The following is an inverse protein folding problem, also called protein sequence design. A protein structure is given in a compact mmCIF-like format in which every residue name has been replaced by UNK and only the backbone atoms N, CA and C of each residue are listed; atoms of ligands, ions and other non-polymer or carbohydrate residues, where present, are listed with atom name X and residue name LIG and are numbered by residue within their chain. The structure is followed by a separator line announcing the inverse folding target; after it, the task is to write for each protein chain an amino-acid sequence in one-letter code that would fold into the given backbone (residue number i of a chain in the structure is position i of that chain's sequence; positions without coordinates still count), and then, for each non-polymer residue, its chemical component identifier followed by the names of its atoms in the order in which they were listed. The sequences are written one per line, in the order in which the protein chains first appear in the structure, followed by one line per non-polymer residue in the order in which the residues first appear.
data_IF_033503203036
#
_entry.id   IF_033503203036
#
_cell.length_a   1.000
_cell.length_b   1.000
_cell.length_c   1.000
_cell.angle_alpha   90.00
_cell.angle_beta   90.00
_cell.angle_gamma   90.00
#
_symmetry.space_group_name_H-M   'P 1'
#
loop_
_entity.id
_entity.type
_entity.pdbx_description
1 polymer ?
#
# COMPACT_ATOMS: atom_id res chain seq x y z
N UNK A 1 9.99 9.48 21.88
CA UNK A 1 11.17 9.50 20.35
C UNK A 1 12.04 10.96 21.11
N UNK A 2 13.17 11.19 21.25
CA UNK A 2 14.19 12.08 21.49
C UNK A 2 13.74 13.30 20.70
N UNK A 3 13.72 14.63 21.35
CA UNK A 3 13.98 15.71 20.14
C UNK A 3 14.71 16.20 19.15
N UNK A 4 15.81 15.16 19.30
CA UNK A 4 16.92 14.88 18.66
C UNK A 4 16.28 14.11 17.08
N UNK A 5 15.71 13.10 17.42
CA UNK A 5 15.39 12.08 16.24
C UNK A 5 13.90 12.48 15.61
N UNK A 6 13.18 13.73 16.00
CA UNK A 6 12.09 14.30 14.90
C UNK A 6 12.95 15.80 14.53
N UNK A 7 13.73 15.88 14.72
CA UNK A 7 14.51 16.94 14.12
C UNK A 7 15.64 16.48 12.92
N UNK A 8 15.67 15.25 12.90
CA UNK A 8 16.53 14.61 11.84
C UNK A 8 15.53 13.67 10.78
N UNK A 9 14.59 13.49 11.55
CA UNK A 9 13.38 12.94 10.65
C UNK A 9 13.10 14.07 9.72
N UNK A 10 12.51 15.13 10.37
CA UNK A 10 12.29 16.73 9.39
C UNK A 10 13.25 17.00 8.52
N UNK A 11 14.35 17.01 9.14
CA UNK A 11 15.56 17.39 7.77
C UNK A 11 15.44 16.95 6.74
N UNK A 12 15.86 15.02 7.19
CA UNK A 12 15.63 14.13 5.98
C UNK A 12 14.07 14.59 5.01
N UNK A 13 13.35 14.56 5.78
CA UNK A 13 11.53 14.83 4.54
C UNK A 13 12.15 16.01 3.99
N UNK A 14 12.60 16.76 4.66
CA UNK A 14 12.72 18.26 3.52
C UNK A 14 13.67 18.41 2.95
N UNK A 15 15.17 17.09 2.85
CA UNK A 15 15.98 17.09 2.29
C UNK A 15 15.51 16.43 1.42
N UNK A 16 14.38 15.15 1.28
CA UNK A 16 13.84 14.73 0.18
C UNK A 16 12.94 15.17 -0.87
N UNK A 17 12.11 15.94 -0.24
CA UNK A 17 11.00 17.21 -0.79
C UNK A 17 12.06 18.09 -1.60
N UNK A 18 13.25 18.53 -1.04
CA UNK A 18 13.75 19.62 -2.30
C UNK A 18 14.63 18.73 -3.39
N UNK A 19 15.00 17.30 -3.04
CA UNK A 19 15.46 16.91 -4.25
C UNK A 19 14.34 16.14 -4.93
N UNK A 20 12.86 16.16 -4.75
CA UNK A 20 12.00 15.93 -5.45
C UNK A 20 11.82 17.31 -6.52
N UNK A 21 11.92 18.11 -6.04
CA UNK A 21 11.41 19.37 -6.17
C UNK A 21 12.45 19.95 -7.41
N UNK A 22 13.74 19.46 -7.49
CA UNK A 22 14.68 20.05 -8.45
C UNK A 22 14.63 18.71 -9.78
N UNK A 23 13.65 17.81 -9.93
CA UNK A 23 13.90 16.75 -10.97
C UNK A 23 13.02 17.45 -11.77
N UNK A 24 13.79 17.98 -13.02
CA UNK A 24 12.97 18.18 -14.66
C UNK A 24 12.62 16.75 -15.12
N UNK A 25 11.15 16.34 -15.38
CA UNK A 25 10.65 15.03 -15.96
C UNK A 25 11.20 15.08 -17.19
N UNK A 26 11.66 13.82 -17.98
CA UNK A 26 12.14 13.76 -19.28
C UNK A 26 10.46 14.29 -20.01
N UNK A 27 10.29 14.91 -20.99
CA UNK A 27 9.54 14.60 -21.99
C UNK A 27 8.94 13.37 -21.86
N UNK A 28 7.35 12.63 -21.79
CA UNK A 28 7.03 11.58 -22.17
C UNK A 28 6.21 11.74 -23.48
N UNK A 29 7.30 11.23 -24.61
CA UNK A 29 6.73 10.93 -26.08
C UNK A 29 5.72 9.64 -26.48
N UNK A 30 5.59 9.05 -25.54
CA UNK A 30 4.14 8.07 -26.28
C UNK A 30 3.28 8.27 -26.54
N UNK A 31 2.89 7.56 -28.08
CA UNK A 31 1.86 7.89 -28.47
C UNK A 31 0.32 7.66 -28.01
N UNK A 32 -0.41 8.48 -27.24
CA UNK A 32 -1.44 8.01 -26.98
C UNK A 32 -2.71 8.34 -27.21
N UNK A 33 -2.55 9.36 -27.96
CA UNK A 33 -3.79 10.10 -28.60
C UNK A 33 -4.92 10.47 -27.94
N UNK A 34 -4.94 10.37 -26.50
CA UNK A 34 -5.83 10.30 -25.88
C UNK A 34 -6.43 11.89 -25.71
N UNK A 35 -7.67 12.23 -25.52
CA UNK A 35 -8.08 13.74 -25.19
C UNK A 35 -7.79 14.05 -23.78
N UNK A 36 -7.64 13.53 -22.90
CA UNK A 36 -6.94 13.81 -21.73
C UNK A 36 -5.46 14.27 -21.39
N UNK A 37 -4.57 13.63 -22.35
CA UNK A 37 -3.21 13.70 -22.50
C UNK A 37 -2.58 15.02 -23.10
N UNK A 38 -1.84 15.71 -21.68
CA UNK A 38 -1.30 16.54 -22.17
C UNK A 38 0.18 16.44 -22.41
N UNK A 39 0.74 15.02 -22.63
CA UNK A 39 1.94 14.92 -23.46
C UNK A 39 2.07 15.59 -24.87
N UNK A 40 3.33 15.34 -25.36
CA UNK A 40 3.48 16.02 -26.88
C UNK A 40 2.42 15.07 -27.97
N UNK A 41 2.71 13.78 -27.82
CA UNK A 41 1.63 13.18 -28.72
C UNK A 41 0.28 12.68 -27.97
N UNK A 42 -0.29 13.15 -27.19
CA UNK A 42 -1.98 13.63 -26.86
C UNK A 42 -2.88 14.27 -27.56
N UNK A 43 -3.60 14.41 -27.29
CA UNK A 43 -4.68 15.06 -27.52
C UNK A 43 -5.70 16.03 -26.95
N UNK A 44 -4.95 16.14 -26.04
CA UNK A 44 -6.08 17.29 -25.01
C UNK A 44 -5.85 18.65 -25.96
N UNK A 45 -5.21 19.32 -26.91
CA UNK A 45 -5.57 20.13 -27.17
C UNK A 45 -6.83 20.32 -28.65
N UNK A 46 -6.99 19.21 -29.04
CA UNK A 46 -7.62 19.05 -30.04
C UNK A 46 -9.27 18.71 -29.15
N UNK A 47 -9.31 18.21 -27.72
CA UNK A 47 -10.48 17.80 -27.02
C UNK A 47 -10.65 19.42 -26.64
N UNK A 48 -9.92 20.70 -26.38
CA UNK A 48 -10.39 21.73 -25.73
C UNK A 48 -11.30 22.53 -26.95
N UNK A 49 -10.93 22.34 -28.30
CA UNK A 49 -10.64 22.87 -29.55
C UNK A 49 -11.65 22.77 -30.61
N UNK A 50 -12.33 21.03 -30.46
CA UNK A 50 -12.77 20.82 -32.11
C UNK A 50 -14.07 20.78 -31.18
N UNK A 51 -14.81 21.27 -30.02
CA UNK A 51 -16.44 21.29 -29.69
C UNK A 51 -16.81 22.33 -30.48
N UNK A 52 -15.62 23.19 -30.53
CA UNK A 52 -16.36 24.64 -30.80
C UNK A 52 -16.55 24.94 -32.11
N UNK A 53 -15.78 24.14 -33.13
CA UNK A 53 -16.15 23.52 -34.59
C UNK A 53 -17.61 22.71 -35.05
N UNK A 54 -18.42 22.21 -34.00
CA UNK A 54 -19.62 21.27 -34.74
C UNK A 54 -20.66 22.03 -33.64
N UNK A 55 -21.86 21.32 -33.87
CA UNK A 55 -23.15 21.65 -32.73
C UNK A 55 -23.19 21.23 -31.92
N UNK A 56 -22.69 19.73 -31.92
CA UNK A 56 -22.98 18.65 -31.04
C UNK A 56 -21.04 17.94 -31.52
N UNK A 57 -21.27 18.06 -30.29
CA UNK A 57 -19.41 17.51 -29.68
C UNK A 57 -19.84 16.16 -28.59
N UNK A 58 -19.55 15.04 -28.89
CA UNK A 58 -19.07 13.54 -27.93
C UNK A 58 -18.12 13.10 -27.63
N UNK A 59 -17.51 12.54 -27.03
CA UNK A 59 -16.62 12.00 -26.61
C UNK A 59 -16.89 10.76 -25.92
N UNK A 60 -16.64 9.21 -26.06
CA UNK A 60 -17.43 8.06 -26.03
C UNK A 60 -15.81 7.08 -25.95
N UNK A 61 -15.89 6.30 -24.86
CA UNK A 61 -14.84 5.15 -24.74
C UNK A 61 -15.85 3.89 -25.38
N UNK A 62 -16.15 3.70 -25.83
CA UNK A 62 -17.08 2.54 -26.61
C UNK A 62 -16.65 2.07 -27.86
N UNK A 63 -16.78 0.43 -28.05
CA UNK A 63 -16.38 0.12 -29.35
C UNK A 63 -17.26 0.72 -30.78
N UNK A 64 -17.06 0.52 -31.69
CA UNK A 64 -17.47 1.25 -32.55
C UNK A 64 -19.45 0.87 -33.00
N UNK A 65 -19.14 -0.79 -32.91
CA UNK A 65 -20.35 -1.39 -32.19
C UNK A 65 -20.95 -0.67 -31.75
N UNK A 66 -20.92 -0.07 -30.14
CA UNK A 66 -21.70 0.26 -29.28
C UNK A 66 -21.94 1.30 -29.87
N UNK A 67 -20.69 2.61 -29.89
CA UNK A 67 -21.10 3.70 -30.72
C UNK A 67 -22.25 4.24 -31.54
N UNK A 68 -22.10 3.57 -32.25
CA UNK A 68 -22.76 3.72 -34.25
C UNK A 68 -24.38 3.50 -33.73
N UNK A 69 -24.43 2.59 -32.70
CA UNK A 69 -26.00 2.52 -32.32
C UNK A 69 -26.64 2.94 -31.52
N UNK A 70 -25.48 4.00 -31.03
CA UNK A 70 -26.53 4.76 -30.09
C UNK A 70 -26.17 6.19 -30.90
N UNK A 71 -24.97 6.58 -32.33
CA UNK A 71 -25.37 7.80 -32.79
C UNK A 71 -26.13 8.15 -33.26
N UNK A 72 -27.01 9.46 -33.64
CA UNK A 72 -27.87 9.92 -34.30
C UNK A 72 -27.60 10.03 -35.71
N UNK A 73 -29.04 10.22 -36.05
CA UNK A 73 -28.93 10.05 -38.03
C UNK A 73 -28.26 11.75 -38.55
N UNK A 74 -27.25 11.77 -39.35
CA UNK A 74 -26.30 13.28 -39.48
C UNK A 74 -24.86 13.41 -38.32
N UNK A 75 -25.04 12.36 -37.43
CA UNK A 75 -23.81 12.34 -36.52
C UNK A 75 -21.94 11.89 -37.33
N UNK A 76 -21.20 12.85 -37.36
CA UNK A 76 -19.88 12.05 -37.99
C UNK A 76 -19.49 10.80 -36.56
N UNK A 77 -18.31 9.99 -37.03
CA UNK A 77 -17.80 9.29 -36.16
C UNK A 77 -15.99 9.99 -36.29
N UNK A 78 -15.42 10.12 -35.23
CA UNK A 78 -14.07 10.08 -35.51
C UNK A 78 -13.42 9.07 -34.26
N UNK A 79 -12.22 8.93 -34.90
CA UNK A 79 -11.57 7.30 -34.09
C UNK A 79 -10.29 8.10 -34.70
N UNK A 80 -9.18 8.39 -33.24
CA UNK A 80 -7.99 8.32 -34.06
C UNK A 80 -6.64 7.14 -33.29
N UNK A 81 -6.00 6.86 -33.12
CA UNK A 81 -5.58 5.66 -33.17
C UNK A 81 -3.81 5.61 -33.68
N UNK A 82 -3.15 5.39 -33.10
CA UNK A 82 -1.93 4.34 -33.76
C UNK A 82 -2.20 2.82 -34.29
N UNK A 83 -3.10 2.08 -34.03
CA UNK A 83 -3.56 0.92 -34.98
C UNK A 83 -4.95 0.78 -34.48
N UNK A 84 -5.72 1.00 -35.65
CA UNK A 84 -7.00 0.48 -35.84
C UNK A 84 -7.31 -0.90 -36.00
N UNK A 85 -7.59 -1.99 -34.90
CA UNK A 85 -7.78 -3.45 -35.11
C UNK A 85 -9.02 -3.29 -34.37
N UNK A 86 -9.94 -3.99 -35.56
CA UNK A 86 -11.61 -4.29 -35.20
C UNK A 86 -11.77 -5.50 -34.76
N UNK A 87 -12.82 -6.12 -33.96
CA UNK A 87 -13.49 -7.20 -33.85
C UNK A 87 -14.39 -7.18 -34.62
N UNK A 88 -15.09 -8.32 -35.43
CA UNK A 88 -15.82 -8.83 -36.03
C UNK A 88 -17.75 -7.72 -36.29
N UNK A 89 -17.78 -7.75 -34.95
CA UNK A 89 -19.43 -6.97 -35.09
C UNK A 89 -18.88 -5.56 -34.99
N UNK A 90 -17.98 -4.78 -34.69
CA UNK A 90 -17.24 -3.86 -35.17
C UNK A 90 -17.28 -3.28 -36.13
N UNK A 91 -16.52 -4.09 -36.88
CA UNK A 91 -16.64 -3.87 -38.51
C UNK A 91 -17.25 -4.09 -39.47
N UNK A 92 -18.47 -5.17 -38.97
CA UNK A 92 -19.83 -5.26 -39.71
C UNK A 92 -20.68 -4.03 -39.72
N UNK A 93 -20.86 -3.63 -38.37
CA UNK A 93 -21.75 -2.45 -37.95
C UNK A 93 -20.94 -1.13 -38.67
N UNK A 94 -19.68 -1.01 -38.46
CA UNK A 94 -19.49 -0.07 -39.41
C UNK A 94 -19.43 0.38 -40.75
N UNK A 95 -19.31 -0.79 -41.60
CA UNK A 95 -19.43 -0.72 -42.56
C UNK A 95 -20.70 -1.37 -43.27
N UNK A 96 -21.84 -1.68 -42.45
CA UNK A 96 -23.27 -1.02 -42.46
C UNK A 96 -23.86 0.58 -42.40
N UNK A 97 -23.20 1.45 -41.35
CA UNK A 97 -23.70 2.73 -40.89
C UNK A 97 -22.88 3.51 -42.25
N UNK A 98 -21.97 3.23 -42.45
CA UNK A 98 -21.25 3.98 -43.86
C UNK A 98 -21.62 3.80 -45.14
N UNK A 99 -22.64 2.58 -45.09
CA UNK A 99 -23.04 1.82 -46.34
C UNK A 99 -24.83 2.81 -46.21
N UNK A 100 -24.99 3.21 -45.31
CA UNK A 100 -26.59 3.94 -44.67
C UNK A 100 -26.21 5.16 -44.92
N UNK A 101 -25.16 6.08 -45.19
CA UNK A 101 -24.89 7.44 -45.26
C UNK A 101 -24.30 8.32 -44.03
N UNK A 102 -23.31 7.25 -43.53
CA UNK A 102 -22.68 8.03 -41.95
C UNK A 102 -21.53 8.33 -42.55
N UNK A 103 -20.74 9.57 -42.11
CA UNK A 103 -19.36 9.69 -42.84
C UNK A 103 -18.59 9.58 -41.54
N UNK A 104 -17.79 9.14 -41.64
CA UNK A 104 -16.31 7.92 -40.85
C UNK A 104 -14.92 8.57 -40.63
N UNK A 105 -14.11 9.30 -39.52
CA UNK A 105 -12.67 9.82 -39.92
C UNK A 105 -11.90 8.80 -39.36
N UNK A 106 -11.13 7.93 -39.92
CA UNK A 106 -10.26 7.42 -39.45
C UNK A 106 -8.97 7.66 -39.53
N UNK A 107 -8.27 7.86 -38.60
CA UNK A 107 -6.90 8.80 -38.37
C UNK A 107 -6.11 7.31 -37.49
N UNK A 108 -5.52 6.79 -38.41
CA UNK A 108 -4.68 5.59 -37.77
C UNK A 108 -3.39 5.23 -39.14
N UNK A 109 -2.07 5.16 -37.94
CA UNK A 109 -0.85 4.72 -38.76
C UNK A 109 -1.13 3.39 -39.64
N UNK A 110 -2.01 2.51 -38.69
CA UNK A 110 -2.45 0.51 -39.59
C UNK A 110 -3.67 0.91 -39.22
N UNK A 111 -4.20 0.33 -40.42
CA UNK A 111 -5.77 0.27 -40.48
C UNK A 111 -6.13 -1.68 -40.59
N UNK A 112 -7.19 -1.87 -40.04
CA UNK A 112 -7.38 -3.30 -39.97
C UNK A 112 -7.48 -3.78 -41.31
N UNK A 113 -7.11 -4.95 -41.92
CA UNK A 113 -6.89 -5.92 -43.10
C UNK A 113 -8.25 -5.57 -43.91
N UNK A 114 -9.35 -6.10 -43.12
CA UNK A 114 -10.63 -6.22 -43.34
C UNK A 114 -11.22 -4.89 -44.32
N UNK A 115 -10.87 -3.80 -43.53
CA UNK A 115 -11.20 -2.52 -43.81
C UNK A 115 -10.32 -1.90 -45.06
N UNK A 116 -8.97 -2.67 -45.26
CA UNK A 116 -8.28 -2.23 -46.32
C UNK A 116 -8.40 -3.08 -47.79
N UNK A 117 -8.87 -4.32 -47.31
CA UNK A 117 -9.45 -5.00 -48.18
C UNK A 117 -10.92 -4.37 -49.36
N UNK A 118 -11.60 -4.31 -48.01
CA UNK A 118 -13.35 -3.52 -48.75
C UNK A 118 -13.12 -2.04 -49.34
N UNK A 119 -12.01 -1.53 -49.11
CA UNK A 119 -11.81 -0.17 -49.46
C UNK A 119 -10.87 0.29 -50.34
N UNK A 120 -10.11 -1.34 -50.95
CA UNK A 120 -9.46 -1.45 -52.01
C UNK A 120 -8.28 -0.15 -51.88
N UNK A 121 -8.04 -0.60 -50.79
CA UNK A 121 -6.71 0.75 -50.18
C UNK A 121 -5.26 -0.32 -49.98
N UNK A 122 -4.12 0.82 -50.34
CA UNK A 122 -3.13 0.17 -49.29
C UNK A 122 -2.25 1.36 -48.58
N UNK A 123 -2.07 0.97 -47.18
CA UNK A 123 -1.14 2.44 -46.69
C UNK A 123 0.74 1.44 -46.80
N UNK A 124 1.36 2.75 -46.94
CA UNK A 124 2.47 2.18 -47.19
C UNK A 124 3.38 2.90 -46.15
N UNK A 125 4.95 2.93 -45.72
CA UNK A 125 5.72 3.44 -45.27
C UNK A 125 6.66 4.16 -45.73
N UNK A 126 6.83 5.31 -45.61
CA UNK A 126 7.59 5.89 -46.33
C UNK A 126 9.58 6.08 -45.19
N UNK A 127 10.06 5.14 -45.46
CA UNK A 127 11.46 4.93 -44.93
C UNK A 127 11.93 6.67 -45.03
N UNK A 128 12.19 7.33 -44.18
CA UNK A 128 13.44 8.37 -44.44
C UNK A 128 14.17 7.63 -43.62
N UNK A 129 15.62 7.31 -44.54
CA UNK A 129 16.56 7.25 -44.70
C UNK A 129 16.86 8.87 -44.23
N UNK A 130 17.33 8.97 -42.68
CA UNK A 130 18.45 10.61 -42.70
C UNK A 130 19.54 10.76 -43.94
N UNK A 131 18.62 11.66 -44.89
CA UNK A 131 19.27 12.78 -45.82
C UNK A 131 19.48 13.78 -44.63
N UNK A 132 21.51 14.17 -44.70
CA UNK A 132 21.47 14.98 -43.80
C UNK A 132 21.42 16.33 -44.41
N UNK A 133 20.38 16.49 -45.19
CA UNK A 133 20.66 18.02 -46.02
C UNK A 133 18.96 18.96 -45.35
N UNK A 134 18.71 18.25 -43.84
CA UNK A 134 17.93 18.79 -43.21
C UNK A 134 16.27 19.28 -43.65
N UNK A 135 16.21 18.61 -44.56
CA UNK A 135 14.46 18.59 -45.30
C UNK A 135 13.72 17.83 -44.46
N UNK A 136 12.90 19.05 -44.11
CA UNK A 136 11.47 18.68 -42.57
C UNK A 136 10.60 18.33 -43.71
N UNK A 137 9.93 17.29 -43.01
CA UNK A 137 8.84 17.00 -44.21
C UNK A 137 7.80 17.78 -43.69
N UNK A 138 7.07 17.94 -45.23
CA UNK A 138 5.81 18.98 -44.84
C UNK A 138 4.54 18.56 -45.74
N UNK A 139 3.55 18.68 -45.05
CA UNK A 139 2.08 18.68 -45.66
C UNK A 139 1.37 19.62 -46.12
N UNK A 140 0.66 19.28 -47.76
CA UNK A 140 0.52 20.75 -48.50
C UNK A 140 -1.41 20.11 -48.38
N UNK A 141 -2.15 20.84 -48.80
CA UNK A 141 -3.30 21.16 -48.75
C UNK A 141 -3.93 22.43 -49.47
N UNK A 142 -4.54 21.94 -50.71
CA UNK A 142 -4.76 23.44 -51.90
C UNK A 142 -5.56 24.78 -50.78
N UNK A 143 -4.39 25.78 -51.40
CA UNK A 143 -5.11 27.17 -50.81
C UNK A 143 -4.31 27.36 -49.32
N UNK A 144 -3.79 26.16 -48.59
CA UNK A 144 -3.37 26.64 -47.56
C UNK A 144 -1.80 26.63 -47.51
N UNK A 145 -0.81 27.56 -46.28
CA UNK A 145 0.48 27.08 -46.34
C UNK A 145 0.70 26.12 -46.17
N UNK A 146 1.74 25.41 -46.25
CA UNK A 146 3.01 24.31 -45.79
C UNK A 146 2.25 24.14 -44.63
N UNK A 147 2.06 22.54 -43.95
CA UNK A 147 2.72 22.51 -42.56
C UNK A 147 4.14 21.59 -42.25
N UNK A 148 4.43 21.97 -41.52
CA UNK A 148 5.93 21.30 -41.62
C UNK A 148 5.99 20.42 -40.26
N UNK A 149 6.63 19.18 -40.37
CA UNK A 149 6.70 18.02 -38.95
C UNK A 149 8.27 18.20 -38.77
N UNK A 150 9.04 17.79 -37.21
CA UNK A 150 10.15 17.53 -37.25
C UNK A 150 10.64 16.50 -37.79
N UNK A 151 11.70 16.25 -37.98
CA UNK A 151 12.65 15.65 -38.90
C UNK A 151 12.58 13.85 -38.44
N UNK A 152 12.06 13.51 -37.13
CA UNK A 152 12.19 12.44 -36.98
C UNK A 152 10.78 11.52 -37.30
N UNK A 153 9.93 12.11 -37.49
CA UNK A 153 8.23 11.43 -37.45
C UNK A 153 8.51 10.57 -38.95
N UNK A 154 8.47 9.04 -38.89
CA UNK A 154 8.03 8.64 -39.87
C UNK A 154 6.27 8.78 -40.42
N UNK A 155 6.14 9.17 -41.42
CA UNK A 155 4.68 9.68 -42.01
C UNK A 155 3.95 8.46 -43.06
N UNK A 156 2.99 7.85 -42.61
CA UNK A 156 2.51 7.06 -43.53
C UNK A 156 1.37 7.86 -44.68
N UNK A 157 1.57 7.15 -45.69
CA UNK A 157 0.75 7.47 -46.97
C UNK A 157 -0.46 6.75 -47.45
N UNK A 158 -1.41 6.86 -47.83
CA UNK A 158 -2.32 5.70 -48.80
C UNK A 158 -1.37 5.70 -50.34
N UNK A 159 -1.19 4.55 -50.21
CA UNK A 159 -0.25 4.20 -51.94
C UNK A 159 -1.30 3.92 -52.87
N UNK A 160 -2.61 3.20 -52.41
CA UNK A 160 -3.22 2.89 -53.58
C UNK A 160 -4.95 3.20 -53.23
N UNK A 161 -5.50 3.80 -53.91
CA UNK A 161 -6.86 4.93 -53.55
C UNK A 161 -7.74 4.62 -55.21
N UNK A 162 -8.92 3.68 -54.76
CA UNK A 162 -10.54 3.81 -55.15
C UNK A 162 -9.89 5.10 -56.89
N UNK A 163 -10.51 4.86 -57.77
CA UNK A 163 -10.93 6.19 -58.72
C UNK A 163 -11.87 7.30 -57.96
N UNK A 164 -13.09 6.71 -57.26
CA UNK A 164 -13.54 7.77 -56.73
C UNK A 164 -13.16 8.34 -55.50
N UNK A 165 -12.09 8.07 -55.02
CA UNK A 165 -11.65 8.51 -53.63
C UNK A 165 -11.16 10.36 -53.81
N UNK A 166 -11.02 10.82 -53.38
CA UNK A 166 -11.01 12.41 -53.43
C UNK A 166 -9.65 12.84 -52.42
N UNK A 167 -8.68 13.10 -52.56
CA UNK A 167 -7.31 13.53 -51.91
C UNK A 167 -7.43 15.19 -51.39
N UNK A 168 -7.29 15.12 -50.07
CA UNK A 168 -7.57 16.44 -49.19
C UNK A 168 -6.11 17.32 -49.08
N UNK A 169 -5.00 16.02 -48.17
CA UNK A 169 -3.88 16.06 -48.05
C UNK A 169 -2.76 15.44 -48.82
N UNK A 170 -1.79 16.04 -49.35
CA UNK A 170 -0.47 15.25 -49.52
C UNK A 170 0.24 15.43 -49.02
N UNK A 171 1.29 14.17 -48.90
CA UNK A 171 3.01 15.05 -48.27
C UNK A 171 3.70 15.78 -49.58
N UNK A 172 5.20 15.88 -49.03
CA UNK A 172 5.96 16.35 -49.92
C UNK A 172 6.29 15.78 -51.28
N UNK A 173 5.93 14.65 -51.74
CA UNK A 173 5.87 13.79 -52.79
C UNK A 173 4.45 13.34 -53.56
N UNK A 174 3.38 14.14 -53.14
CA UNK A 174 2.48 14.40 -53.53
C UNK A 174 1.52 12.51 -53.63
N UNK A 175 1.86 12.13 -52.65
CA UNK A 175 1.46 10.85 -51.82
C UNK A 175 -0.03 11.40 -51.00
N UNK A 176 -0.82 10.46 -51.09
CA UNK A 176 -2.26 10.99 -50.22
C UNK A 176 -1.87 10.97 -48.54
N UNK A 177 -2.17 11.48 -47.95
CA UNK A 177 -2.16 11.62 -46.45
C UNK A 177 -3.64 11.49 -45.62
N UNK A 178 -4.61 12.63 -46.41
CA UNK A 178 -5.58 12.31 -46.24
C UNK A 178 -6.60 12.28 -47.42
N UNK A 179 -7.77 11.49 -47.17
CA UNK A 179 -8.71 11.07 -48.47
C UNK A 179 -10.23 10.80 -48.19
N UNK A 180 -10.70 10.93 -49.23
CA UNK A 180 -12.52 10.77 -48.68
C UNK A 180 -12.68 9.37 -49.73
N UNK A 181 -13.23 8.38 -49.10
CA UNK A 181 -13.74 7.23 -50.27
C UNK A 181 -14.94 7.16 -49.91
N UNK A 182 -15.89 7.75 -51.06
CA UNK A 182 -17.57 6.99 -51.08
C UNK A 182 -17.57 5.25 -50.75
N UNK A 183 -18.57 5.42 -50.21
CA UNK A 183 -19.31 4.09 -49.50
C UNK A 183 -20.07 4.34 -49.49
N UNK A 184 -21.52 3.29 -50.20
CA UNK A 184 -22.78 3.92 -50.13
C UNK A 184 -22.97 4.33 -50.70
N UNK A 185 -23.95 5.31 -49.59
CA UNK A 185 -24.86 6.78 -49.08
C UNK A 185 -23.80 7.58 -48.63
N UNK A 186 -22.52 7.49 -47.51
CA UNK A 186 -21.77 7.66 -46.94
C UNK A 186 -20.47 7.53 -47.17
N UNK A 187 -19.66 7.91 -46.57
CA UNK A 187 -18.10 8.01 -46.80
C UNK A 187 -17.29 7.57 -45.66
N UNK A 188 -15.95 7.57 -46.12
CA UNK A 188 -14.98 7.10 -45.23
C UNK A 188 -13.76 8.20 -45.11
N UNK A 189 -13.52 9.08 -44.34
CA UNK A 189 -12.60 9.95 -44.59
C UNK A 189 -10.90 9.72 -43.84
N UNK A 190 -10.35 8.98 -44.46
CA UNK A 190 -8.83 8.68 -44.12
C UNK A 190 -7.91 9.05 -43.83
N UNK A 191 -7.33 9.20 -42.71
CA UNK A 191 -6.29 9.95 -42.43
C UNK A 191 -5.08 8.76 -42.31
N UNK A 192 -3.89 8.40 -42.25
CA UNK A 192 -2.69 7.42 -42.54
C UNK A 192 -1.34 8.24 -41.37
N UNK A 193 -1.75 9.76 -40.87
CA UNK A 193 -0.97 10.42 -40.26
C UNK A 193 -1.85 10.86 -39.25
N UNK A 194 -1.73 10.12 -38.28
CA UNK A 194 -2.73 10.60 -37.10
C UNK A 194 -1.98 11.52 -35.67
N UNK A 195 -0.53 11.86 -35.85
CA UNK A 195 -0.41 12.81 -35.47
C UNK A 195 -0.23 14.48 -35.58
N UNK A 196 -1.17 14.48 -37.21
CA UNK A 196 -1.69 15.88 -37.38
C UNK A 196 -3.17 16.19 -36.05
N UNK A 197 -3.30 15.68 -35.71
CA UNK A 197 -4.09 15.06 -34.25
C UNK A 197 -3.39 15.72 -33.07
N UNK A 198 -2.08 15.63 -32.45
CA UNK A 198 -1.74 15.89 -31.52
C UNK A 198 -1.33 17.21 -31.04
N UNK A 199 -1.31 16.97 -29.18
CA UNK A 199 -0.81 18.54 -29.31
C UNK A 199 0.18 18.83 -29.56
N UNK A 200 1.52 18.11 -30.17
CA UNK A 200 2.59 18.52 -30.62
C UNK A 200 2.69 19.18 -31.89
N UNK A 201 1.42 18.73 -32.28
CA UNK A 201 1.78 19.50 -34.10
C UNK A 201 0.67 20.54 -33.83
N UNK A 202 -0.73 20.44 -33.62
CA UNK A 202 -1.37 21.26 -33.33
C UNK A 202 -1.03 22.55 -32.53
N UNK A 203 0.06 22.29 -31.78
CA UNK A 203 0.67 23.54 -31.03
C UNK A 203 1.45 24.38 -31.58
N UNK A 204 2.36 23.90 -33.08
CA UNK A 204 2.93 24.03 -33.71
C UNK A 204 2.71 24.99 -34.80
N UNK A 205 3.25 26.31 -34.58
CA UNK A 205 2.78 27.56 -35.65
C UNK A 205 1.42 27.47 -36.08
N UNK A 206 1.27 27.57 -37.03
CA UNK A 206 -0.69 28.02 -38.13
C UNK A 206 -0.97 25.79 -38.32
N UNK A 207 -0.07 24.92 -37.91
CA UNK A 207 -0.35 23.67 -37.99
C UNK A 207 -2.09 23.42 -37.82
N UNK A 208 -2.22 23.71 -36.71
CA UNK A 208 -4.00 23.53 -36.12
C UNK A 208 -4.75 23.92 -37.09
N UNK A 209 -4.46 25.08 -38.46
CA UNK A 209 -5.81 25.15 -39.44
C UNK A 209 -5.45 23.96 -40.50
N UNK A 210 -4.65 22.92 -40.53
CA UNK A 210 -4.55 21.82 -41.55
C UNK A 210 -5.55 20.59 -40.26
N UNK A 211 -5.73 20.61 -39.19
CA UNK A 211 -5.95 19.95 -38.52
C UNK A 211 -7.95 20.14 -38.34
N UNK A 212 -7.91 21.46 -38.69
CA UNK A 212 -8.89 22.10 -38.51
C UNK A 212 -9.91 21.78 -39.84
N UNK A 213 -9.26 21.60 -41.13
CA UNK A 213 -9.63 21.75 -42.99
C UNK A 213 -9.47 20.03 -42.81
N UNK A 214 -9.20 19.15 -42.13
CA UNK A 214 -9.49 17.50 -42.09
C UNK A 214 -10.87 17.59 -40.91
N UNK A 215 -10.61 18.01 -39.89
CA UNK A 215 -12.00 17.84 -39.09
C UNK A 215 -13.59 18.34 -39.84
N UNK A 216 -13.21 19.50 -41.21
CA UNK A 216 -14.07 19.91 -41.57
C UNK A 216 -14.87 18.82 -42.43
N UNK A 217 -14.43 17.85 -42.76
CA UNK A 217 -14.59 16.82 -43.39
C UNK A 217 -15.96 16.18 -43.12
N UNK A 218 -16.18 16.15 -41.69
CA UNK A 218 -17.14 15.81 -40.94
C UNK A 218 -18.29 16.35 -41.04
N UNK A 219 -19.50 15.94 -40.50
CA UNK A 219 -20.37 17.02 -40.97
C UNK A 219 -20.81 17.89 -39.67
N UNK A 220 -21.04 19.22 -39.90
CA UNK A 220 -21.02 19.92 -39.10
C UNK A 220 -22.33 20.08 -37.49
N UNK A 221 -23.37 19.16 -37.99
CA UNK A 221 -24.70 18.80 -37.13
C UNK A 221 -24.18 18.33 -35.69
N UNK A 222 -23.18 17.20 -35.60
CA UNK A 222 -22.62 16.54 -34.70
C UNK A 222 -21.21 15.55 -35.31
N UNK A 223 -20.15 15.69 -33.86
CA UNK A 223 -19.60 14.68 -33.94
C UNK A 223 -19.17 13.67 -32.74
N UNK A 224 -19.20 12.55 -32.59
CA UNK A 224 -19.07 11.27 -31.91
C UNK A 224 -17.52 11.25 -31.97
N UNK A 225 -16.46 11.35 -30.60
CA UNK A 225 -15.08 10.69 -31.11
C UNK A 225 -15.26 9.90 -29.71
N UNK A 226 -14.37 8.75 -30.63
CA UNK A 226 -14.30 7.38 -29.77
C UNK A 226 -13.16 7.27 -29.30
N UNK A 227 -12.76 7.18 -27.99
CA UNK A 227 -11.23 7.12 -27.73
C UNK A 227 -10.85 5.30 -27.21
N UNK A 228 -11.72 4.51 -27.90
CA UNK A 228 -11.96 3.09 -27.56
C UNK A 228 -10.63 2.27 -27.85
N UNK A 229 -10.31 2.45 -29.42
CA UNK A 229 -8.96 2.28 -29.93
C UNK A 229 -7.56 2.81 -29.75
N UNK A 230 -7.34 3.73 -28.60
CA UNK A 230 -6.47 4.49 -28.27
C UNK A 230 -5.28 4.33 -27.97
N UNK A 231 -4.45 3.75 -28.00
CA UNK A 231 -3.27 3.40 -26.90
C UNK A 231 -3.25 3.43 -25.36
N UNK A 232 -3.17 2.78 -24.46
CA UNK A 232 -3.30 3.25 -23.26
C UNK A 232 -4.77 3.97 -22.82
N UNK A 233 -5.57 3.93 -23.54
CA UNK A 233 -6.87 3.85 -22.73
C UNK A 233 -7.55 2.47 -22.88
N UNK A 234 -6.31 2.38 -21.02
CA UNK A 234 -7.13 1.15 -20.48
C UNK A 234 -8.73 0.80 -20.19
N UNK A 235 -9.21 0.04 -20.94
CA UNK A 235 -10.88 -0.22 -20.62
C UNK A 235 -10.99 -0.76 -18.85
N UNK A 236 -9.96 -0.76 -18.36
CA UNK A 236 -9.77 -1.02 -17.37
C UNK A 236 -9.03 -0.19 -16.27
N UNK A 237 -9.46 1.26 -15.83
CA UNK A 237 -8.76 1.60 -15.11
C UNK A 237 -9.50 1.82 -13.90
N UNK A 238 -8.89 0.61 -12.92
CA UNK A 238 -8.10 0.57 -11.50
C UNK A 238 -8.38 2.45 -10.93
N UNK A 239 -8.97 2.55 -10.57
CA UNK A 239 -8.82 3.83 -9.65
C UNK A 239 -7.44 3.93 -8.95
N UNK A 240 -6.71 3.15 -8.49
CA UNK A 240 -5.12 2.80 -8.25
C UNK A 240 -4.08 3.43 -9.28
N UNK A 241 -4.32 2.97 -10.36
CA UNK A 241 -3.65 3.56 -11.84
C UNK A 241 -4.21 4.94 -11.92
N UNK A 242 -5.09 5.33 -11.95
CA UNK A 242 -5.33 6.88 -12.09
C UNK A 242 -4.44 7.93 -11.62
N UNK A 243 -4.91 7.44 -9.94
CA UNK A 243 -3.87 7.92 -9.03
C UNK A 243 -1.96 7.79 -9.72
N UNK A 244 -1.71 6.80 -9.94
CA UNK A 244 -0.76 6.57 -10.46
C UNK A 244 -0.10 7.25 -11.92
N UNK A 245 -1.27 7.68 -12.65
CA UNK A 245 -1.00 8.34 -13.61
C UNK A 245 -0.84 9.72 -13.55
N UNK A 246 -1.02 10.61 -12.48
CA UNK A 246 -0.82 11.62 -11.95
C UNK A 246 0.52 11.76 -11.31
N UNK A 247 0.68 12.54 -11.50
CA UNK A 247 2.52 12.59 -10.96
C UNK A 247 2.22 13.25 -9.55
N UNK A 248 1.68 14.48 -9.16
CA UNK A 248 1.51 14.80 -8.25
C UNK A 248 0.83 13.72 -7.20
N UNK A 249 -0.20 12.91 -7.46
CA UNK A 249 -1.07 12.07 -6.48
C UNK A 249 -0.07 11.01 -6.71
N UNK A 250 0.61 10.28 -7.70
CA UNK A 250 2.02 9.46 -7.26
C UNK A 250 2.83 9.83 -6.29
N UNK A 251 3.09 11.02 -6.41
CA UNK A 251 4.05 11.51 -5.21
C UNK A 251 3.29 11.68 -3.73
N UNK A 252 2.45 12.14 -3.89
CA UNK A 252 1.85 11.85 -2.76
C UNK A 252 1.22 10.77 -2.04
N UNK A 253 1.34 9.60 -2.61
CA UNK A 253 1.36 8.21 -2.83
C UNK A 253 2.91 7.64 -2.04
N UNK A 254 3.61 7.87 -2.45
CA UNK A 254 5.04 7.60 -2.58
C UNK A 254 5.44 7.72 -0.68
N UNK A 255 4.76 9.24 -0.91
CA UNK A 255 5.33 9.68 0.62
C UNK A 255 4.36 9.47 1.62
N UNK A 256 3.35 9.29 1.49
CA UNK A 256 2.81 8.89 2.20
C UNK A 256 2.73 7.39 2.79
N UNK A 257 3.33 6.10 1.66
CA UNK A 257 3.51 4.97 1.74
C UNK A 257 4.91 4.94 2.96
N UNK A 258 6.19 5.64 2.53
CA UNK A 258 7.09 6.17 3.37
C UNK A 258 7.02 6.97 4.43
N UNK A 259 5.87 7.52 5.13
CA UNK A 259 5.48 7.84 6.34
C UNK A 259 4.92 6.97 7.40
N UNK A 260 4.69 6.24 6.46
CA UNK A 260 3.79 4.80 6.68
C UNK A 260 4.77 3.34 7.22
N UNK A 261 5.96 3.46 6.20
CA UNK A 261 7.11 2.70 6.74
C UNK A 261 7.66 3.39 7.91
N UNK A 262 7.92 4.53 7.97
CA UNK A 262 8.96 5.17 9.04
C UNK A 262 8.39 4.94 9.88
N UNK A 263 6.92 5.44 10.39
CA UNK A 263 6.08 5.17 11.45
C UNK A 263 6.46 3.23 12.43
N UNK A 264 6.25 2.58 10.93
CA UNK A 264 6.33 1.44 11.64
C UNK A 264 7.82 0.78 11.98
N UNK A 265 8.78 1.45 11.52
CA UNK A 265 10.19 1.51 12.10
C UNK A 265 10.35 1.96 12.99
N UNK A 266 9.89 3.29 13.34
CA UNK A 266 10.07 3.93 14.59
C UNK A 266 8.89 3.50 15.98
N UNK A 267 7.93 2.61 15.19
CA UNK A 267 7.21 1.88 16.43
C UNK A 267 7.31 0.56 16.27
N UNK A 268 7.80 -0.16 16.04
CA UNK A 268 8.57 -1.74 16.18
C UNK A 268 9.12 -1.32 17.24
N UNK A 269 10.27 -0.43 17.75
CA UNK A 269 10.33 -0.82 19.16
C UNK A 269 9.98 -0.83 20.11
N UNK A 270 9.41 -2.35 20.72
CA UNK A 270 8.83 -3.10 21.49
C UNK A 270 9.00 -1.84 22.88
N UNK A 271 8.14 -0.81 22.75
CA UNK A 271 8.41 -0.37 24.38
C UNK A 271 7.87 -1.21 25.16
N UNK A 272 8.91 -1.93 25.95
CA UNK A 272 8.31 -3.26 27.03
C UNK A 272 8.14 -2.24 28.20
N UNK A 273 6.75 -1.93 28.08
CA UNK A 273 6.07 -1.58 29.58
C UNK A 273 7.08 -2.17 30.42
N UNK A 274 7.81 -1.27 31.43
CA UNK A 274 8.45 -1.83 32.56
C UNK A 274 7.97 -3.07 33.40
N UNK A 275 7.74 -3.99 33.57
CA UNK A 275 7.79 -5.07 34.37
C UNK A 275 7.52 -4.29 35.45
N UNK A 276 6.12 -4.06 36.25
CA UNK A 276 6.61 -3.41 37.55
C UNK A 276 6.86 -5.23 38.29
N UNK A 277 8.69 -4.29 39.08
CA UNK A 277 8.95 -5.79 40.03
C UNK A 277 8.07 -5.84 41.06
N UNK A 278 7.21 -6.76 41.15
CA UNK A 278 6.57 -6.97 42.51
C UNK A 278 7.55 -7.55 43.30
N UNK A 279 7.85 -6.44 44.23
CA UNK A 279 8.36 -6.70 45.31
C UNK A 279 7.81 -8.08 46.05
N UNK A 280 8.57 -9.25 46.41
CA UNK A 280 7.94 -10.67 47.15
C UNK A 280 7.41 -10.41 48.20
N UNK A 281 5.93 -10.53 48.43
CA UNK A 281 5.02 -9.80 49.14
C UNK A 281 5.77 -10.16 50.35
N UNK A 282 6.51 -9.10 51.54
CA UNK A 282 6.88 -9.39 52.46
C UNK A 282 6.05 -10.34 53.49
N UNK A 283 6.81 -11.77 53.76
CA UNK A 283 5.88 -12.52 54.79
C UNK A 283 5.81 -12.17 56.35
N UNK A 284 4.32 -11.78 55.74
CA UNK A 284 3.83 -11.02 57.36
C UNK A 284 3.37 -11.86 58.00
N UNK A 285 3.81 -13.15 58.19
CA UNK A 285 3.38 -14.00 59.19
C UNK A 285 4.69 -14.16 59.68
N UNK A 286 6.16 -13.87 59.13
CA UNK A 286 7.40 -14.15 60.12
C UNK A 286 7.60 -12.51 60.48
N UNK A 287 7.52 -11.73 60.17
CA UNK A 287 7.44 -10.26 60.59
C UNK A 287 6.32 -9.74 61.82
N UNK A 288 5.06 -10.37 61.38
CA UNK A 288 4.30 -10.84 62.90
C UNK A 288 4.83 -11.22 63.98
N UNK A 289 5.46 -12.83 63.68
CA UNK A 289 6.17 -13.66 64.89
C UNK A 289 7.67 -12.70 65.26
N UNK A 290 8.36 -11.81 64.71
CA UNK A 290 9.49 -11.46 65.18
C UNK A 290 8.72 -10.06 66.12
N UNK A 291 7.93 -9.51 65.67
CA UNK A 291 7.15 -8.32 66.39
C UNK A 291 6.34 -8.93 67.83
N UNK A 292 5.69 -10.04 67.77
CA UNK A 292 5.56 -10.65 69.13
C UNK A 292 6.59 -11.22 70.26
N UNK A 293 7.36 -11.43 69.41
CA UNK A 293 8.79 -11.91 70.06
C UNK A 293 8.95 -10.91 70.75
N UNK A 294 9.71 -10.08 69.86
CA UNK A 294 10.15 -8.90 70.97
C UNK A 294 8.68 -8.28 71.54
N UNK A 295 8.18 -7.86 71.80
CA UNK A 295 6.65 -8.07 72.41
C UNK A 295 7.50 -8.47 74.24
N UNK A 296 7.68 -9.87 74.34
CA UNK A 296 7.49 -10.89 74.65
C UNK A 296 8.63 -10.66 75.39
N UNK A 297 9.68 -10.33 74.81
CA UNK A 297 11.12 -9.70 75.22
C UNK A 297 11.37 -8.53 76.20
N UNK A 298 10.26 -7.87 75.64
CA UNK A 298 10.58 -6.44 76.47
C UNK A 298 9.71 -6.47 77.66
N UNK A 299 8.57 -7.57 78.06
CA UNK A 299 7.52 -7.95 78.91
C UNK A 299 8.63 -8.32 80.32
N UNK A 300 9.98 -8.90 79.94
CA UNK A 300 10.78 -9.85 80.77
C UNK A 300 10.10 -10.79 81.78
N UNK A 301 9.25 -11.21 81.07
CA UNK A 301 8.50 -12.13 81.59
C UNK A 301 8.94 -13.83 81.20
N UNK A 302 9.98 -14.15 81.65
CA UNK A 302 10.69 -14.89 81.32
C UNK A 302 10.10 -16.52 81.58
N UNK A 303 9.00 -16.17 82.80
CA UNK A 303 8.31 -17.31 83.30
C UNK A 303 7.40 -17.95 82.18
N UNK A 304 6.69 -16.89 81.69
CA UNK A 304 5.02 -17.22 80.78
C UNK A 304 5.79 -17.57 79.69
N UNK A 305 7.25 -17.45 78.91
CA UNK A 305 7.84 -17.94 77.62
C UNK A 305 8.25 -19.62 78.18
N UNK A 306 8.68 -19.35 79.27
CA UNK A 306 9.93 -20.72 79.38
C UNK A 306 8.20 -21.78 79.52
N UNK A 307 6.77 -21.20 80.31
CA UNK A 307 5.65 -22.10 80.04
C UNK A 307 5.29 -22.25 79.17
N UNK A 308 4.98 -21.45 78.41
CA UNK A 308 4.51 -21.80 76.99
C UNK A 308 4.77 -22.74 76.06
N UNK A 309 6.60 -22.53 76.11
CA UNK A 309 7.18 -23.55 75.11
C UNK A 309 7.01 -24.63 76.00
N UNK A 310 7.08 -24.90 77.07
CA UNK A 310 6.90 -26.85 77.74
C UNK A 310 5.35 -26.80 77.55
N UNK A 311 5.05 -26.37 77.68
CA UNK A 311 3.11 -26.87 77.15
C UNK A 311 3.19 -27.25 76.11
N UNK A 312 3.64 -26.27 75.17
CA UNK A 312 3.71 -26.68 73.27
C UNK A 312 4.38 -27.63 72.94
N UNK A 313 5.33 -27.53 73.73
CA UNK A 313 6.00 -29.33 73.53
C UNK A 313 5.53 -30.17 74.06
N UNK A 314 4.82 -30.65 75.22
CA UNK A 314 4.43 -31.44 75.89
C UNK A 314 3.03 -31.99 74.66
N UNK A 315 2.47 -30.65 74.20
CA UNK A 315 0.98 -31.12 73.27
C UNK A 315 1.86 -31.15 72.17
N UNK A 316 2.92 -31.24 71.58
CA UNK A 316 3.18 -31.58 69.84
C UNK A 316 3.60 -32.99 70.38
N UNK A 317 4.70 -33.58 71.81
CA UNK A 317 4.62 -34.69 72.00
C UNK A 317 3.49 -35.67 71.85
N UNK A 318 2.70 -34.79 72.93
CA UNK A 318 1.29 -35.88 72.53
C UNK A 318 0.46 -36.40 71.37
N UNK A 319 0.42 -35.15 70.98
CA UNK A 319 -0.31 -35.30 69.11
C UNK A 319 0.53 -35.76 68.14
N UNK A 320 1.81 -36.16 68.04
CA UNK A 320 2.94 -36.75 67.46
C UNK A 320 3.18 -37.86 67.58
N UNK A 321 3.52 -38.37 68.88
CA UNK A 321 3.61 -39.52 69.66
C UNK A 321 2.99 -40.40 70.41
N UNK A 322 1.77 -39.73 70.81
CA UNK A 322 0.90 -40.25 71.52
C UNK A 322 1.89 -40.94 72.80
N UNK A 323 2.57 -39.85 73.51
CA UNK A 323 3.33 -39.92 74.36
C UNK A 323 3.01 -38.84 75.80
N UNK A 324 3.41 -39.22 77.05
CA UNK A 324 2.81 -37.93 78.08
C UNK A 324 4.18 -38.00 78.56
N UNK A 325 4.59 -36.88 78.90
CA UNK A 325 6.44 -36.45 79.42
C UNK A 325 5.88 -36.81 80.71
N UNK A 326 4.93 -36.47 81.55
CA UNK A 326 4.73 -37.21 82.96
C UNK A 326 3.92 -38.36 83.46
N UNK A 327 3.88 -39.00 82.42
CA UNK A 327 3.13 -40.65 82.89
C UNK A 327 4.09 -41.73 81.99
N UNK A 328 4.41 -40.83 81.13
CA UNK A 328 5.60 -42.18 80.72
C UNK A 328 7.19 -42.61 81.08
N UNK A 329 7.77 -43.06 81.33
CA UNK A 329 9.10 -43.77 81.69
C UNK A 329 9.88 -42.76 80.84
N UNK A 330 11.15 -42.26 81.07
CA UNK A 330 11.77 -41.88 80.17
C UNK A 330 12.50 -42.34 78.91
N UNK A 331 12.43 -43.88 79.38
CA UNK A 331 12.88 -45.22 78.75
C UNK A 331 12.06 -45.10 77.59
N UNK A 332 10.78 -45.33 77.99
CA UNK A 332 9.79 -45.57 77.07
C UNK A 332 9.01 -44.19 76.01
N UNK A 333 9.34 -43.37 76.65
CA UNK A 333 9.32 -41.62 75.96
C UNK A 333 10.48 -41.53 74.88
N UNK A 334 11.58 -41.93 75.33
CA UNK A 334 12.76 -42.05 74.53
C UNK A 334 12.28 -42.98 72.94
N UNK A 335 12.17 -43.66 73.36
CA UNK A 335 12.02 -45.08 72.35
C UNK A 335 10.78 -44.70 71.82
N UNK A 336 9.60 -43.96 72.06
CA UNK A 336 8.30 -43.24 71.27
C UNK A 336 8.86 -42.13 69.89
N UNK A 337 9.66 -41.30 71.02
CA UNK A 337 10.20 -40.19 70.12
C UNK A 337 11.66 -40.62 68.92
N UNK A 338 12.34 -41.96 69.29
CA UNK A 338 13.33 -41.97 68.84
C UNK A 338 14.62 -41.53 69.49
N UNK A 339 14.22 -41.05 70.32
CA UNK A 339 16.06 -40.09 70.75
C UNK A 339 16.46 -41.31 71.65
N UNK A 340 18.08 -40.32 72.45
CA UNK A 340 18.53 -41.36 73.67
C UNK A 340 18.05 -41.33 74.76
N UNK A 341 17.63 -41.91 75.38
CA UNK A 341 17.54 -41.57 76.86
C UNK A 341 18.12 -40.88 78.07
N UNK A 342 18.95 -41.05 77.66
CA UNK A 342 20.10 -39.38 77.86
C UNK A 342 19.83 -38.22 77.86
N UNK A 343 19.26 -37.97 76.99
CA UNK A 343 18.44 -36.46 76.41
C UNK A 343 17.28 -36.52 76.62
N UNK A 344 16.29 -37.22 76.81
CA UNK A 344 14.84 -37.10 77.59
C UNK A 344 15.16 -37.11 78.76
N UNK A 345 15.67 -37.60 79.54
CA UNK A 345 16.09 -37.55 81.39
C UNK A 345 16.74 -36.03 81.38
N UNK A 346 18.00 -35.58 80.54
CA UNK A 346 18.23 -34.39 80.80
C UNK A 346 17.21 -33.01 80.42
N UNK A 347 16.24 -33.06 79.25
CA UNK A 347 15.11 -32.19 79.29
C UNK A 347 14.35 -32.29 80.50
N UNK A 348 13.71 -33.35 81.15
CA UNK A 348 12.52 -33.59 82.07
C UNK A 348 13.30 -33.04 83.70
N UNK A 349 14.53 -33.30 83.51
CA UNK A 349 15.33 -32.46 84.96
C UNK A 349 15.49 -30.97 84.37
N UNK A 350 15.80 -30.53 83.41
CA UNK A 350 15.47 -28.97 83.47
C UNK A 350 13.79 -28.59 83.00
N UNK A 351 13.34 -29.15 82.73
CA UNK A 351 11.67 -28.74 83.02
C UNK A 351 11.23 -29.13 84.24
N UNK A 352 11.74 -30.00 84.97
CA UNK A 352 11.20 -29.92 86.55
C UNK A 352 12.28 -28.42 87.35
N UNK A 353 13.19 -28.64 86.83
CA UNK A 353 13.78 -27.35 87.42
C UNK A 353 13.26 -25.75 87.17
N UNK A 354 12.59 -25.97 85.69
CA UNK A 354 12.05 -24.47 85.23
C UNK A 354 10.41 -24.72 86.07
N UNK A 355 9.95 -25.24 86.31
CA UNK A 355 8.38 -25.25 87.20
C UNK A 355 8.63 -25.50 88.40
N UNK A 356 9.83 -25.44 89.16
CA UNK A 356 9.76 -25.54 90.62
C UNK A 356 10.25 -24.21 91.04
N UNK A 357 11.39 -23.44 89.66
CA UNK A 357 11.76 -22.01 90.12
C UNK A 357 10.66 -21.02 90.29
N UNK A 358 11.08 -20.16 91.12
CA UNK A 358 10.36 -18.95 91.78
C UNK A 358 10.62 -17.60 90.41
N UNK A 359 11.48 -17.63 90.41
CA UNK A 359 12.15 -16.80 89.19
C UNK A 359 12.88 -17.35 87.99
N UNK A 360 12.94 -17.42 86.68
CA UNK A 360 13.44 -17.83 85.83
C UNK A 360 14.94 -16.76 85.36
N UNK A 361 16.19 -17.18 85.13
CA UNK A 361 16.84 -15.73 84.58
C UNK A 361 17.13 -16.82 83.18
N UNK A 362 17.93 -15.96 81.92
CA UNK A 362 18.10 -15.95 80.69
C UNK A 362 18.55 -17.07 80.89
N UNK A 363 19.82 -17.89 81.59
CA UNK A 363 20.85 -18.82 81.50
C UNK A 363 19.56 -19.85 81.44
N UNK A 364 18.75 -20.23 82.33
CA UNK A 364 17.70 -21.31 82.74
C UNK A 364 17.36 -21.69 81.00
N UNK A 365 16.51 -20.33 80.68
CA UNK A 365 15.43 -20.17 79.69
C UNK A 365 16.06 -20.65 78.29
N UNK A 366 17.80 -20.21 78.23
CA UNK A 366 18.62 -20.80 76.77
C UNK A 366 18.82 -22.17 76.98
N UNK A 367 19.54 -22.62 78.53
CA UNK A 367 19.11 -24.08 78.80
C UNK A 367 18.10 -24.91 78.33
N UNK A 368 16.71 -24.64 78.91
CA UNK A 368 15.47 -25.06 78.15
C UNK A 368 15.74 -25.28 76.56
N UNK A 369 15.87 -24.19 75.93
CA UNK A 369 15.21 -23.77 74.50
C UNK A 369 16.18 -24.78 73.59
N UNK A 370 17.58 -24.68 74.24
CA UNK A 370 18.68 -25.64 73.62
C UNK A 370 18.44 -27.08 73.99
N UNK A 371 18.23 -27.48 74.81
CA UNK A 371 17.19 -29.04 75.24
C UNK A 371 16.25 -29.50 74.54
N UNK A 372 15.13 -28.60 74.45
CA UNK A 372 14.18 -28.51 73.49
C UNK A 372 14.58 -28.62 71.92
N UNK A 373 15.19 -28.00 71.44
CA UNK A 373 15.85 -28.20 70.37
C UNK A 373 16.75 -29.31 69.78
N UNK A 374 17.54 -29.78 70.57
CA UNK A 374 18.10 -31.28 70.56
C UNK A 374 16.90 -32.34 70.03
N UNK A 375 16.41 -32.23 70.95
CA UNK A 375 14.89 -33.32 70.58
C UNK A 375 14.31 -33.37 69.45
N UNK A 376 13.65 -31.65 69.18
CA UNK A 376 12.70 -31.60 67.88
C UNK A 376 14.23 -31.70 66.50
N UNK A 377 15.20 -31.28 66.77
CA UNK A 377 16.39 -31.98 65.51
C UNK A 377 16.64 -33.30 65.44
N UNK A 378 16.76 -34.04 66.16
CA UNK A 378 16.54 -35.06 66.41
C UNK A 378 15.32 -35.93 66.02
N UNK A 379 14.37 -35.76 66.42
CA UNK A 379 12.75 -36.48 66.21
C UNK A 379 12.38 -36.25 64.40
N UNK A 380 13.11 -34.39 63.88
CA UNK A 380 12.54 -34.36 62.84
C UNK A 380 13.75 -35.38 61.44
N UNK A 381 14.43 -35.95 62.15
CA UNK A 381 15.26 -36.47 60.99
C UNK A 381 14.53 -38.06 60.37
N UNK A 382 13.90 -38.18 60.73
CA UNK A 382 13.18 -39.71 60.90
C UNK A 382 11.98 -39.76 60.04
#
# INVERSE_FOLDING_TARGET
VSKGSILYIVAISLLLLLAMGGYERPTNWTKTYASVDQNPYGAYALSELAPSMFQEWQMDNHSFYEVLRRSEEGEGLLSISEDLVLGDPSYEELVAQVSQGKTVLLSTSYLDQKLVDTLSIYFDTRDYYYDSDGDSSFLEVEGMPRTYFLETEILQYIDSLPPSAVVYVTNAEGQAVVASIPFGEGEFVLCSTPIIFTNYFMLYGDNHRLTARVLSLLPDSGVRWTSYYQSGVATNSSPFREVLKHPPLRNALYFALALIALHMIVGSRRVQRAIPVIRALPNQTMDFIKTVGLLYFHQRDQRAVAKSRIDYFKENIRMQYHAHLHQDNDRVLAAKIGVKEEDVTALVKVIQEVEGAKAINDELLIALDKKLNVIYKKSTKR
#
